data_IF_279898865309
#
_entry.id   IF_279898865309
#
_cell.length_a   1.000
_cell.length_b   1.000
_cell.length_c   1.000
_cell.angle_alpha   90.00
_cell.angle_beta   90.00
_cell.angle_gamma   90.00
#
_symmetry.space_group_name_H-M   'P 1'
#
loop_
_entity.id
_entity.type
_entity.pdbx_description
1 polymer ?
#
# COMPACT_ATOMS: atom_id res chain seq x y z
N UNK A 1 -6.51 15.87 -18.33
CA UNK A 1 -5.70 15.29 -17.31
C UNK A 1 -5.33 14.18 -18.05
N UNK A 2 -4.31 13.58 -17.52
CA UNK A 2 -3.66 11.93 -17.43
C UNK A 2 -4.46 11.10 -16.66
N UNK A 3 -4.83 9.80 -18.02
CA UNK A 3 -5.56 9.21 -17.68
C UNK A 3 -5.20 8.09 -16.42
N UNK A 4 -5.47 7.59 -15.30
CA UNK A 4 -4.66 6.93 -14.35
C UNK A 4 -6.01 5.65 -14.35
N UNK A 5 -4.97 4.43 -14.70
CA UNK A 5 -5.77 3.58 -13.85
C UNK A 5 -5.53 2.67 -12.34
N UNK A 6 -6.60 3.23 -12.06
CA UNK A 6 -6.51 2.31 -10.32
C UNK A 6 -7.12 1.03 -10.37
N UNK A 7 -6.14 0.37 -10.12
CA UNK A 7 -7.04 -1.44 -10.12
C UNK A 7 -7.23 -1.85 -8.33
N UNK A 8 -8.23 -2.70 -8.09
CA UNK A 8 -8.91 -2.67 -6.85
C UNK A 8 -9.72 -1.47 -6.20
N UNK A 9 -10.71 -0.53 -7.66
CA UNK A 9 -11.51 0.51 -7.46
C UNK A 9 -12.13 -0.02 -6.27
N UNK A 10 -12.90 -0.75 -6.37
CA UNK A 10 -14.24 -1.37 -5.69
C UNK A 10 -13.85 -1.91 -3.86
N UNK A 11 -12.39 -2.19 -3.82
CA UNK A 11 -12.06 -2.44 -2.43
C UNK A 11 -12.21 -1.01 -1.58
N UNK A 12 -11.97 -1.33 -0.30
CA UNK A 12 -12.60 -0.23 0.72
C UNK A 12 -11.09 1.14 0.51
N UNK A 13 -10.07 0.67 0.09
CA UNK A 13 -8.82 1.62 -0.04
C UNK A 13 -9.13 2.45 -1.11
N UNK A 14 -9.36 1.92 -2.13
CA UNK A 14 -9.66 2.48 -3.50
C UNK A 14 -11.21 3.33 -3.18
N UNK A 15 -12.09 2.91 -2.78
CA UNK A 15 -13.39 3.96 -2.55
C UNK A 15 -13.13 5.04 -1.30
N UNK A 16 -12.42 5.12 -0.96
CA UNK A 16 -11.72 6.07 -0.22
C UNK A 16 -11.10 7.34 -0.66
N UNK A 17 -10.10 6.92 -1.40
CA UNK A 17 -9.49 7.63 -2.10
C UNK A 17 -10.15 8.55 -3.56
N UNK A 18 -10.74 7.95 -4.24
CA UNK A 18 -11.52 8.47 -5.36
C UNK A 18 -11.81 9.52 -5.49
N UNK A 19 -12.51 10.34 -4.64
CA UNK A 19 -12.54 11.81 -4.66
C UNK A 19 -11.77 12.66 -4.68
N UNK A 20 -10.31 12.08 -3.96
CA UNK A 20 -9.23 13.15 -3.65
C UNK A 20 -8.54 13.06 -4.69
N UNK A 21 -8.94 11.88 -5.70
CA UNK A 21 -8.07 12.02 -7.05
C UNK A 21 -8.57 12.62 -8.22
N UNK A 22 -9.57 12.33 -8.55
CA UNK A 22 -10.49 12.98 -9.38
C UNK A 22 -10.28 14.81 -10.10
N UNK A 23 -9.92 15.34 -9.27
CA UNK A 23 -9.46 16.71 -9.40
C UNK A 23 -7.67 17.09 -10.14
N UNK A 24 -7.18 15.82 -10.06
CA UNK A 24 -5.64 15.52 -10.56
C UNK A 24 -5.84 14.64 -12.14
N UNK A 25 -6.75 13.28 -12.00
CA UNK A 25 -6.76 12.59 -13.27
C UNK A 25 -8.05 12.15 -13.65
N UNK A 26 -8.09 11.71 -14.80
CA UNK A 26 -9.63 11.12 -15.84
C UNK A 26 -9.39 9.33 -14.88
N UNK A 27 -10.02 9.41 -14.39
CA UNK A 27 -10.42 8.03 -13.50
C UNK A 27 -10.45 6.62 -14.42
N UNK A 28 -9.48 5.59 -14.71
CA UNK A 28 -10.48 3.93 -15.10
C UNK A 28 -9.96 3.33 -14.14
N UNK A 29 -11.48 2.98 -13.84
CA UNK A 29 -11.31 2.05 -12.42
C UNK A 29 -11.90 0.69 -12.51
N UNK A 30 -11.09 -0.49 -12.04
CA UNK A 30 -10.61 -1.80 -12.40
C UNK A 30 -10.95 -2.13 -11.12
N UNK A 31 -11.78 -3.47 -11.21
CA UNK A 31 -12.21 -4.18 -10.24
C UNK A 31 -12.22 -5.76 -10.82
N UNK A 32 -12.25 -7.08 -9.94
CA UNK A 32 -12.58 -8.14 -10.58
C UNK A 32 -14.21 -8.18 -10.30
N UNK A 33 -15.17 -6.87 -9.01
CA UNK A 33 -16.13 -6.84 -9.22
C UNK A 33 -17.15 -5.38 -9.43
N UNK A 34 -18.20 -5.25 -9.66
CA UNK A 34 -18.70 -3.88 -9.90
C UNK A 34 -18.34 -2.23 -8.92
N UNK A 35 -17.58 -1.28 -9.12
CA UNK A 35 -17.34 -0.19 -8.33
C UNK A 35 -18.75 0.86 -7.83
N UNK A 36 -18.80 0.51 -6.64
CA UNK A 36 -20.09 1.55 -6.30
C UNK A 36 -19.61 2.76 -6.33
N UNK A 37 -19.12 3.48 -6.34
CA UNK A 37 -19.35 5.32 -6.30
C UNK A 37 -18.19 5.70 -8.10
N UNK A 38 -19.01 5.31 -8.66
CA UNK A 38 -18.97 5.99 -10.15
C UNK A 38 -19.42 7.19 -10.09
N UNK A 39 -18.48 8.51 -11.03
CA UNK A 39 -18.88 9.98 -10.62
C UNK A 39 -19.16 9.91 -12.61
N UNK A 40 -19.60 11.23 -13.00
CA UNK A 40 -19.83 11.35 -14.25
C UNK A 40 -18.25 11.75 -14.97
N UNK A 41 -17.71 11.06 -15.71
CA UNK A 41 -16.19 10.89 -16.00
C UNK A 41 -15.75 9.87 -16.14
N UNK A 42 -15.71 9.24 -15.00
CA UNK A 42 -15.50 7.87 -14.59
C UNK A 42 -15.73 6.52 -15.84
N UNK A 43 -14.67 5.54 -16.05
CA UNK A 43 -14.28 4.86 -16.79
C UNK A 43 -14.33 3.36 -16.24
N UNK A 44 -15.19 2.68 -15.98
CA UNK A 44 -15.29 1.69 -15.23
C UNK A 44 -14.76 0.08 -16.47
N UNK A 45 -13.84 -0.76 -15.44
CA UNK A 45 -13.66 -1.86 -16.07
C UNK A 45 -13.82 -3.25 -15.24
N UNK A 46 -14.48 -4.00 -15.40
CA UNK A 46 -14.41 -5.60 -14.64
C UNK A 46 -14.03 -6.70 -15.15
N UNK A 47 -12.92 -6.81 -14.65
CA UNK A 47 -12.05 -8.02 -14.80
C UNK A 47 -10.67 -8.98 -14.14
N UNK A 48 -10.28 -9.81 -14.46
CA UNK A 48 -9.34 -10.48 -13.60
C UNK A 48 -7.98 -9.70 -14.35
N UNK A 49 -6.84 -9.36 -13.52
CA UNK A 49 -5.54 -8.86 -13.97
C UNK A 49 -4.37 -10.38 -14.17
N UNK A 50 -5.20 -11.32 -13.37
CA UNK A 50 -4.43 -12.81 -14.02
C UNK A 50 -4.72 -13.12 -15.09
N UNK A 51 -5.83 -13.02 -15.88
CA UNK A 51 -5.89 -12.86 -17.52
C UNK A 51 -4.97 -11.86 -18.25
N UNK A 52 -3.20 -12.24 -18.59
CA UNK A 52 -2.78 -11.54 -19.35
C UNK A 52 -3.25 -10.79 -20.24
N UNK A 53 -4.01 -11.39 -21.00
CA UNK A 53 -4.76 -10.29 -22.54
C UNK A 53 -5.68 -9.37 -21.84
N UNK A 54 -6.20 -9.91 -21.02
CA UNK A 54 -6.88 -8.94 -20.11
C UNK A 54 -6.37 -7.57 -19.23
N UNK A 55 -5.52 -8.01 -18.97
CA UNK A 55 -3.99 -7.19 -18.22
C UNK A 55 -3.75 -6.03 -19.36
N UNK A 56 -3.44 -6.11 -20.40
CA UNK A 56 -3.20 -5.62 -21.58
C UNK A 56 -4.20 -4.54 -22.12
N UNK A 57 -5.27 -5.06 -22.28
CA UNK A 57 -6.58 -3.91 -22.52
C UNK A 57 -7.27 -2.91 -21.54
N UNK A 58 -6.62 -3.77 -19.97
CA UNK A 58 -7.19 -2.54 -18.99
C UNK A 58 -6.44 -1.54 -18.71
N UNK A 59 -4.61 -1.79 -19.16
CA UNK A 59 -3.77 -0.91 -19.29
C UNK A 59 -3.98 0.34 -20.86
N UNK A 60 -4.10 -0.25 -21.95
CA UNK A 60 -4.15 0.50 -22.89
C UNK A 60 -4.94 1.64 -23.11
N UNK A 61 -3.93 2.91 -23.30
CA UNK A 61 -4.72 4.33 -23.44
C UNK A 61 -4.46 4.94 -21.77
N UNK A 62 -3.95 4.55 -21.16
CA UNK A 62 -3.75 4.95 -19.97
C UNK A 62 -2.71 5.50 -19.55
N UNK A 63 -2.13 6.52 -18.99
CA UNK A 63 -0.49 7.29 -18.63
C UNK A 63 0.19 7.28 -17.50
N UNK A 64 -0.87 6.60 -16.50
CA UNK A 64 -0.22 5.94 -15.29
C UNK A 64 -0.94 5.19 -14.57
N UNK A 65 -0.50 4.24 -13.76
CA UNK A 65 -1.29 3.08 -13.08
C UNK A 65 -1.06 3.34 -11.13
N UNK A 66 -1.78 3.21 -10.74
CA UNK A 66 -2.10 2.88 -9.34
C UNK A 66 -2.79 1.55 -9.14
N UNK A 67 -2.13 0.80 -8.82
CA UNK A 67 -2.28 -0.67 -8.37
C UNK A 67 -2.19 -0.86 -6.59
N UNK A 68 -3.76 -1.05 -6.58
CA UNK A 68 -3.86 -1.42 -5.26
C UNK A 68 -4.70 -2.99 -5.10
N UNK A 69 -5.08 -3.55 -6.33
CA UNK A 69 -5.93 -4.83 -6.55
C UNK A 69 -4.67 -6.10 -5.12
N UNK A 70 -5.52 -6.54 -4.53
CA UNK A 70 -4.00 -7.43 -3.81
C UNK A 70 -5.62 -8.62 -2.71
N UNK A 71 -5.47 -9.79 -2.85
CA UNK A 71 -6.22 -10.49 -1.75
C UNK A 71 -5.68 -10.00 -0.30
N UNK A 72 -6.09 -10.18 0.87
CA UNK A 72 -5.19 -10.41 1.91
C UNK A 72 -6.28 -10.72 3.26
N UNK A 73 -5.51 -11.37 4.35
CA UNK A 73 -5.91 -11.91 5.29
C UNK A 73 -5.13 -12.39 6.51
N UNK A 74 -5.51 -12.51 8.01
CA UNK A 74 -4.65 -12.85 8.76
C UNK A 74 -4.20 -13.88 8.56
N UNK A 75 -4.17 -14.65 8.22
CA UNK A 75 -3.94 -16.47 8.04
C UNK A 75 -3.72 -16.64 6.43
N UNK A 76 -4.19 -15.59 5.78
CA UNK A 76 -4.31 -16.08 4.16
C UNK A 76 -3.22 -17.00 3.53
N UNK A 77 -3.73 -18.43 3.10
CA UNK A 77 -2.94 -18.83 2.76
C UNK A 77 -1.99 -18.46 0.76
N UNK A 78 -0.80 -19.13 1.30
CA UNK A 78 0.21 -18.81 -0.41
C UNK A 78 -1.01 -19.22 -1.61
N UNK A 79 -1.39 -19.99 -1.31
CA UNK A 79 -2.11 -20.17 -3.11
C UNK A 79 -3.00 -19.67 -3.06
N UNK A 80 -3.56 -19.12 -2.19
CA UNK A 80 -4.90 -18.21 -2.17
C UNK A 80 -4.81 -16.83 -2.85
N UNK A 81 -3.24 -16.18 -2.57
CA UNK A 81 -2.37 -15.39 -2.87
C UNK A 81 -2.17 -14.92 -4.61
N UNK A 82 -1.59 -16.18 -5.04
CA UNK A 82 -1.40 -16.60 -6.33
C UNK A 82 -1.59 -15.79 -7.57
N UNK A 83 -2.90 -15.68 -7.95
CA UNK A 83 -3.98 -14.61 -8.85
C UNK A 83 -3.42 -13.28 -8.65
N UNK A 84 -4.45 -12.75 -7.52
CA UNK A 84 -3.90 -11.43 -7.13
C UNK A 84 -3.12 -10.78 -6.89
N UNK A 85 -2.01 -11.42 -6.52
CA UNK A 85 -0.80 -10.91 -5.63
C UNK A 85 -0.03 -10.91 -6.10
N UNK A 86 0.81 -12.02 -7.16
CA UNK A 86 1.57 -12.35 -7.79
C UNK A 86 1.40 -12.27 -9.58
N UNK A 87 0.11 -13.47 -10.39
CA UNK A 87 -0.14 -13.45 -11.25
C UNK A 87 -0.30 -11.68 -12.14
N UNK A 88 -1.02 -11.23 -11.29
CA UNK A 88 -1.33 -10.05 -11.80
C UNK A 88 -0.72 -9.03 -11.87
N UNK A 89 0.30 -8.67 -10.89
CA UNK A 89 1.53 -8.03 -10.45
C UNK A 89 2.54 -8.06 -12.31
N UNK A 90 2.56 -9.13 -12.15
CA UNK A 90 3.63 -9.65 -13.49
C UNK A 90 2.59 -9.60 -14.40
N UNK A 91 1.73 -9.68 -14.59
CA UNK A 91 1.09 -9.42 -15.73
C UNK A 91 0.43 -7.60 -16.47
N UNK A 92 0.39 -6.99 -14.91
CA UNK A 92 -0.41 -5.59 -15.55
C UNK A 92 1.82 -4.82 -15.28
N UNK A 93 2.73 -5.33 -14.73
CA UNK A 93 4.19 -4.71 -15.11
C UNK A 93 4.79 -4.74 -16.53
N UNK A 94 3.88 -6.35 -17.35
CA UNK A 94 4.92 -6.13 -18.71
C UNK A 94 3.76 -5.68 -19.44
N UNK A 95 2.17 -5.62 -19.13
CA UNK A 95 1.31 -4.94 -19.89
C UNK A 95 1.90 -3.09 -20.29
N UNK A 96 2.08 -2.66 -19.09
CA UNK A 96 2.50 -1.42 -18.69
C UNK A 96 3.76 -0.95 -19.01
N UNK A 97 5.35 -1.93 -19.43
CA UNK A 97 6.00 -1.83 -19.85
C UNK A 97 5.73 -1.66 -21.23
N UNK A 98 5.29 -3.21 -21.81
CA UNK A 98 4.41 -2.79 -23.82
C UNK A 98 4.14 -1.11 -23.96
N UNK A 99 2.85 -0.99 -23.19
CA UNK A 99 1.99 0.38 -23.21
C UNK A 99 3.37 1.68 -23.09
N UNK A 100 4.22 1.20 -22.43
CA UNK A 100 4.96 2.43 -22.20
C UNK A 100 4.42 3.54 -21.29
N UNK A 101 3.78 3.24 -20.17
CA UNK A 101 2.93 3.53 -19.09
C UNK A 101 3.86 4.24 -18.41
N UNK A 102 3.92 5.15 -17.47
CA UNK A 102 5.09 5.50 -16.26
C UNK A 102 4.40 6.99 -15.83
N UNK A 103 4.51 7.51 -14.91
CA UNK A 103 4.64 6.90 -13.76
C UNK A 103 3.71 5.56 -12.80
N UNK A 104 4.14 4.43 -12.05
CA UNK A 104 3.05 3.58 -11.34
C UNK A 104 3.62 3.29 -10.30
N UNK A 105 2.53 3.99 -9.10
CA UNK A 105 2.54 3.60 -7.99
C UNK A 105 1.63 2.35 -7.32
N UNK A 106 2.47 1.22 -7.07
CA UNK A 106 2.44 0.29 -6.28
C UNK A 106 2.11 0.52 -4.83
N UNK A 107 0.62 -0.08 -4.35
CA UNK A 107 0.36 0.16 -2.75
C UNK A 107 0.82 -1.50 -2.21
N UNK A 108 2.17 -1.19 -1.57
CA UNK A 108 2.99 -2.24 -0.72
C UNK A 108 2.27 -1.98 0.56
N UNK A 109 2.93 -2.94 1.60
CA UNK A 109 2.03 -2.59 3.03
C UNK A 109 3.05 -2.26 4.00
N UNK A 110 3.24 -1.71 5.33
CA UNK A 110 3.62 -1.86 6.64
C UNK A 110 4.09 -3.72 7.06
N UNK A 111 3.17 -4.17 6.32
CA UNK A 111 2.87 -5.89 6.68
C UNK A 111 4.28 -6.31 6.14
N UNK A 112 5.01 -5.95 5.33
CA UNK A 112 6.51 -6.45 4.84
C UNK A 112 7.28 -6.46 6.25
N UNK A 113 7.05 -5.41 7.04
CA UNK A 113 8.13 -5.22 8.21
C UNK A 113 7.20 -5.69 9.60
N UNK A 114 6.32 -6.18 9.56
CA UNK A 114 5.49 -6.81 10.21
C UNK A 114 6.18 -7.40 11.75
N UNK A 115 7.14 -7.99 11.38
CA UNK A 115 7.90 -8.96 12.91
C UNK A 115 8.98 -8.02 13.06
N UNK A 116 8.88 -6.98 12.62
CA UNK A 116 10.09 -5.69 13.58
C UNK A 116 9.36 -5.43 14.97
N UNK A 117 10.06 -5.71 15.75
CA UNK A 117 9.73 -5.33 17.12
C UNK A 117 9.13 -3.84 17.27
N UNK A 118 8.31 -3.32 18.22
CA UNK A 118 7.87 -2.33 18.23
C UNK A 118 9.65 -1.34 19.00
N UNK A 119 9.55 -0.74 18.66
CA UNK A 119 10.90 0.49 19.80
C UNK A 119 10.50 1.86 19.20
N UNK A 120 11.05 2.70 20.48
CA UNK A 120 11.22 4.20 20.29
C UNK A 120 11.63 4.62 18.97
N UNK A 121 12.65 4.23 18.23
CA UNK A 121 12.94 4.44 17.21
C UNK A 121 12.12 4.28 16.27
N UNK A 122 11.73 5.00 15.17
CA UNK A 122 10.92 4.95 13.65
C UNK A 122 12.06 4.65 12.63
N UNK A 123 11.13 3.01 11.84
CA UNK A 123 12.03 2.03 11.44
C UNK A 123 12.49 2.88 10.10
N UNK A 124 13.89 2.97 9.48
CA UNK A 124 13.95 3.29 8.59
C UNK A 124 14.10 3.02 6.89
N UNK A 125 13.29 3.15 6.05
CA UNK A 125 13.09 2.73 4.88
C UNK A 125 14.17 1.98 4.23
N UNK A 126 15.03 1.74 4.54
CA UNK A 126 15.99 0.84 4.29
C UNK A 126 16.72 -0.45 5.25
N UNK A 127 15.28 -0.65 6.32
CA UNK A 127 15.22 -1.40 6.89
C UNK A 127 14.82 -3.06 6.59
N UNK A 128 15.69 -4.45 6.09
CA UNK A 128 15.30 -4.94 5.35
C UNK A 128 13.84 -5.53 6.06
N UNK A 129 13.10 -6.59 5.24
CA UNK A 129 11.81 -6.57 5.44
C UNK A 129 12.16 -7.81 6.50
N UNK A 130 10.99 -7.95 7.52
CA UNK A 130 10.49 -9.17 8.52
C UNK A 130 9.21 -9.25 7.99
N UNK A 131 8.74 -9.96 7.29
CA UNK A 131 7.04 -10.45 6.78
C UNK A 131 6.59 -11.11 7.43
N UNK A 132 4.85 -10.58 8.08
CA UNK A 132 3.94 -11.31 9.38
C UNK A 132 3.06 -11.74 8.90
N UNK A 133 3.36 -12.44 7.40
CA UNK A 133 2.25 -13.50 6.92
C UNK A 133 2.30 -13.69 5.21
N UNK A 134 1.85 -14.42 4.64
CA UNK A 134 1.82 -14.84 3.24
C UNK A 134 1.32 -13.45 1.87
N UNK A 135 0.58 -12.90 2.93
CA UNK A 135 -0.02 -11.09 2.09
C UNK A 135 1.20 -9.99 2.25
N UNK A 136 2.15 -10.18 3.23
CA UNK A 136 3.32 -9.80 3.82
C UNK A 136 4.30 -10.02 2.72
N UNK A 137 4.54 -11.24 2.22
CA UNK A 137 5.46 -11.55 1.15
C UNK A 137 5.38 -11.77 0.47
N UNK A 138 4.08 -11.55 -0.36
CA UNK A 138 3.22 -10.82 -1.50
C UNK A 138 3.77 -9.27 -2.03
N UNK A 139 3.90 -8.34 -1.19
CA UNK A 139 4.25 -7.39 -1.06
C UNK A 139 5.15 -7.03 -1.36
N UNK A 140 6.47 -7.55 -0.32
CA UNK A 140 7.37 -7.54 -0.69
C UNK A 140 8.43 -7.83 -2.09
N UNK A 141 7.62 -9.17 -2.45
CA UNK A 141 7.96 -9.54 -4.08
C UNK A 141 7.21 -8.59 -4.87
N UNK A 142 6.63 -8.24 -4.68
CA UNK A 142 5.89 -6.98 -5.35
C UNK A 142 7.37 -6.08 -5.43
N UNK A 143 7.16 -5.12 -4.37
CA UNK A 143 8.24 -4.14 -4.37
C UNK A 143 9.61 -4.82 -5.60
N UNK A 144 10.36 -6.31 -5.05
CA UNK A 144 11.36 -6.45 -6.18
C UNK A 144 10.89 -6.42 -7.65
N UNK A 145 9.65 -6.67 -7.82
CA UNK A 145 8.95 -6.57 -8.76
C UNK A 145 9.66 -4.99 -10.13
N UNK A 146 8.72 -4.23 -8.76
CA UNK A 146 8.75 -2.64 -8.88
C UNK A 146 10.59 -2.64 -9.15
N UNK A 147 11.19 -3.46 -8.34
CA UNK A 147 12.45 -2.55 -8.67
C UNK A 147 13.19 -3.03 -10.14
N UNK A 148 13.01 -4.36 -10.17
CA UNK A 148 13.41 -5.03 -11.81
C UNK A 148 12.86 -4.20 -12.56
N UNK A 149 11.31 -3.75 -12.88
CA UNK A 149 11.00 -2.68 -14.15
C UNK A 149 11.62 -1.39 -13.84
N UNK A 150 12.06 -0.91 -12.93
CA UNK A 150 12.72 0.14 -12.39
C UNK A 150 13.84 0.01 -13.38
N UNK A 151 14.69 -0.33 -12.83
CA UNK A 151 16.37 -0.89 -13.32
C UNK A 151 16.39 -1.23 -14.72
N UNK A 152 15.90 -2.43 -14.87
CA UNK A 152 15.86 -2.66 -16.06
C UNK A 152 14.92 -2.12 -17.71
N UNK A 153 14.07 -1.66 -17.64
CA UNK A 153 13.43 -0.93 -18.49
C UNK A 153 13.10 0.66 -18.65
N UNK A 154 13.97 1.07 -17.31
CA UNK A 154 13.91 2.19 -17.36
C UNK A 154 12.34 3.22 -16.84
N UNK A 155 11.62 2.57 -16.55
CA UNK A 155 10.34 2.46 -15.40
C UNK A 155 10.16 3.47 -14.49
N UNK A 156 9.19 4.40 -14.15
CA UNK A 156 9.14 5.44 -12.88
C UNK A 156 8.42 4.56 -12.34
N UNK A 157 8.65 3.66 -10.88
CA UNK A 157 8.11 3.08 -9.76
C UNK A 157 8.01 3.12 -8.65
N UNK A 158 6.92 3.36 -7.82
CA UNK A 158 7.25 3.98 -6.17
C UNK A 158 6.42 3.04 -5.71
N UNK A 159 7.17 2.10 -4.60
CA UNK A 159 6.27 1.49 -3.50
C UNK A 159 5.90 1.92 -2.25
N UNK A 160 4.61 2.25 -2.03
CA UNK A 160 3.83 2.99 -1.15
C UNK A 160 3.36 1.97 -0.16
N UNK A 161 4.47 1.71 1.11
CA UNK A 161 3.98 0.64 2.07
C UNK A 161 3.24 1.23 3.14
N UNK A 162 1.98 1.18 2.42
CA UNK A 162 0.83 1.68 3.69
C UNK A 162 0.99 1.25 4.44
N UNK A 163 0.61 2.60 6.11
CA UNK A 163 0.55 1.76 7.18
C UNK A 163 -1.10 1.20 7.85
N UNK A 164 -1.88 2.11 7.96
CA UNK A 164 -3.24 1.69 8.16
C UNK A 164 -4.09 3.18 7.70
N UNK A 165 -4.68 3.02 6.46
CA UNK A 165 -5.58 3.63 5.96
C UNK A 165 -7.24 3.50 6.49
N UNK A 166 -7.99 4.53 6.37
CA UNK A 166 -9.30 4.54 6.83
C UNK A 166 -9.35 5.82 7.14
N UNK A 167 -10.89 5.99 7.16
CA UNK A 167 -11.76 7.17 8.19
C UNK A 167 -11.16 7.99 9.29
N UNK A 168 -11.04 6.58 10.44
CA UNK A 168 -10.59 7.12 11.88
C UNK A 168 -9.41 5.82 11.77
N UNK A 169 -8.91 5.90 13.41
CA UNK A 169 -7.54 5.36 14.15
C UNK A 169 -8.45 4.33 14.79
N UNK A 170 -8.67 3.22 14.63
CA UNK A 170 -9.31 2.15 15.48
C UNK A 170 -8.66 1.84 16.60
N UNK A 171 -7.92 1.76 16.84
CA UNK A 171 -6.42 1.48 18.11
C UNK A 171 -5.56 2.03 18.84
N UNK A 172 -4.63 1.46 19.25
CA UNK A 172 -3.42 2.04 19.60
C UNK A 172 -1.88 1.67 18.46
N UNK A 173 -2.45 0.88 18.40
CA UNK A 173 -1.64 0.22 17.25
C UNK A 173 -1.25 1.04 16.15
N UNK A 174 -2.61 1.09 15.89
CA UNK A 174 -2.45 1.98 14.56
C UNK A 174 -2.70 3.58 14.45
N UNK A 175 -2.77 4.11 15.61
CA UNK A 175 -2.02 5.49 15.97
C UNK A 175 -0.80 6.09 15.53
N UNK A 176 0.04 4.72 15.40
CA UNK A 176 1.59 4.93 15.47
C UNK A 176 1.67 4.85 13.76
N UNK A 177 0.64 4.60 12.97
CA UNK A 177 1.24 4.55 11.42
C UNK A 177 -0.28 4.83 10.57
N UNK A 178 -0.88 5.58 11.15
CA UNK A 178 -2.27 6.22 10.45
C UNK A 178 -2.08 6.97 9.43
N UNK A 179 -3.21 7.12 8.25
CA UNK A 179 -2.77 7.93 6.99
C UNK A 179 -4.44 7.98 6.85
N UNK A 180 -4.73 9.21 6.55
CA UNK A 180 -5.92 9.43 6.37
C UNK A 180 -6.19 9.27 4.79
N UNK A 181 -7.40 8.79 4.27
CA UNK A 181 -7.67 9.04 3.05
C UNK A 181 -6.86 10.17 1.91
N UNK A 182 -7.06 11.30 2.54
CA UNK A 182 -6.67 12.38 1.96
C UNK A 182 -5.26 12.60 1.47
N UNK A 183 -4.81 12.79 3.21
CA UNK A 183 -3.27 12.36 2.58
C UNK A 183 -2.75 11.27 1.90
N UNK A 184 -3.12 10.27 1.94
CA UNK A 184 -2.76 8.93 0.89
C UNK A 184 -2.82 9.60 0.11
N UNK A 185 -4.08 10.37 -0.64
CA UNK A 185 -4.06 10.18 -1.86
C UNK A 185 -3.24 11.72 -2.47
N UNK A 186 -2.95 12.44 -1.37
CA UNK A 186 -1.80 13.63 -1.53
C UNK A 186 -0.72 12.99 -1.54
N UNK A 187 -0.17 11.79 -1.16
CA UNK A 187 1.56 11.22 -1.28
C UNK A 187 0.74 10.43 -2.86
N UNK A 188 0.34 9.57 -3.42
CA UNK A 188 -0.26 9.40 -4.59
C UNK A 188 0.37 9.63 -5.73
N UNK A 189 -0.72 10.82 -5.54
CA UNK A 189 -0.41 12.56 -6.40
C UNK A 189 1.03 12.92 -6.48
N UNK A 190 1.81 12.66 -5.58
CA UNK A 190 3.45 12.95 -5.60
C UNK A 190 4.27 11.93 -6.06
N UNK A 191 4.00 10.83 -5.99
CA UNK A 191 4.54 9.31 -6.73
C UNK A 191 4.07 9.67 -7.90
N UNK A 192 3.09 9.75 -8.53
CA UNK A 192 2.24 9.95 -9.92
C UNK A 192 2.80 10.90 -10.93
N UNK A 193 3.76 11.74 -10.17
CA UNK A 193 4.26 13.07 -10.67
C UNK A 193 5.34 12.77 -11.39
N UNK A 194 6.27 11.66 -10.86
CA UNK A 194 7.50 10.89 -10.83
C UNK A 194 8.02 10.98 -12.41
N UNK A 195 8.76 11.27 -12.65
CA UNK A 195 9.59 11.19 -14.28
C UNK A 195 10.60 10.40 -14.70
N UNK A 196 11.52 10.55 -13.52
CA UNK A 196 12.74 9.77 -13.52
C UNK A 196 12.55 8.40 -13.06
N UNK A 197 13.71 7.76 -13.99
CA UNK A 197 13.52 5.69 -14.11
C UNK A 197 13.85 5.56 -12.56
N UNK A 198 13.69 4.00 -12.29
CA UNK A 198 14.16 3.47 -10.86
C UNK A 198 13.06 3.44 -10.68
N UNK A 199 13.48 2.83 -9.11
CA UNK A 199 12.77 2.03 -7.96
C UNK A 199 12.79 3.32 -6.74
N UNK A 200 11.58 3.66 -6.16
CA UNK A 200 11.71 4.29 -4.67
C UNK A 200 10.57 3.87 -4.31
N UNK A 201 10.96 3.15 -2.87
CA UNK A 201 10.00 2.63 -1.61
C UNK A 201 9.68 3.78 -0.87
N UNK A 202 8.75 4.22 -0.07
CA UNK A 202 8.35 4.99 0.98
C UNK A 202 7.83 4.52 2.17
N UNK A 203 7.13 4.99 3.01
CA UNK A 203 6.12 4.51 4.01
C UNK A 203 5.45 5.77 4.43
N UNK A 204 4.07 5.16 4.09
CA UNK A 204 3.26 6.22 3.86
C UNK A 204 2.28 5.95 5.09
N UNK A 205 2.51 6.94 5.81
CA UNK A 205 1.69 7.29 7.25
C UNK A 205 1.64 8.58 7.53
N UNK A 206 0.74 9.46 7.93
CA UNK A 206 0.51 10.32 8.51
C UNK A 206 1.07 11.18 9.48
N UNK A 207 0.70 12.31 9.74
CA UNK A 207 1.42 12.65 11.28
C UNK A 207 1.03 12.11 12.63
N UNK A 208 1.70 10.67 12.92
CA UNK A 208 1.78 10.09 13.93
C UNK A 208 2.65 10.18 15.46
N UNK A 209 1.91 10.15 16.38
CA UNK A 209 2.96 9.96 17.82
C UNK A 209 3.36 8.73 17.98
N UNK A 210 4.65 9.06 18.10
CA UNK A 210 5.87 7.71 18.82
C UNK A 210 5.79 6.65 17.36
N UNK A 211 6.06 7.71 15.97
CA UNK A 211 5.69 6.84 14.95
C UNK A 211 6.75 5.63 14.81
N UNK A 212 6.19 4.38 14.33
CA UNK A 212 6.64 2.82 13.82
C UNK A 212 7.64 3.25 12.64
N UNK A 213 7.37 4.30 11.86
CA UNK A 213 8.38 4.02 10.50
C UNK A 213 8.50 5.90 10.12
N UNK A 214 10.19 6.01 9.33
CA UNK A 214 10.81 7.04 9.42
C UNK A 214 10.05 7.39 8.13
N UNK A 215 9.17 8.57 7.88
CA UNK A 215 8.45 8.93 6.80
C UNK A 215 9.29 10.41 6.00
N UNK A 216 10.29 10.63 6.53
CA UNK A 216 10.81 11.73 6.01
C UNK A 216 11.72 11.75 4.76
N UNK A 217 11.67 10.26 4.00
CA UNK A 217 12.31 10.61 2.46
C UNK A 217 10.80 10.72 1.53
N UNK A 218 9.46 10.74 2.60
CA UNK A 218 8.32 11.16 1.86
C UNK A 218 8.26 12.81 1.79
N UNK A 219 8.34 13.09 3.04
CA UNK A 219 8.69 14.37 3.65
C UNK A 219 9.45 15.59 2.54
N UNK A 220 10.92 14.60 2.26
CA UNK A 220 11.58 15.52 1.38
C UNK A 220 11.04 15.45 -0.45
N UNK A 221 9.93 14.66 -0.94
CA UNK A 221 9.35 14.77 -1.80
C UNK A 221 8.27 15.60 -1.47
N UNK A 222 8.22 16.42 -0.66
CA UNK A 222 7.22 17.26 -0.46
C UNK A 222 5.72 16.79 0.19
N UNK A 223 5.81 15.86 0.63
CA UNK A 223 4.85 14.84 1.20
C UNK A 223 4.31 15.85 2.05
N UNK A 224 3.14 16.83 3.16
CA UNK A 224 2.93 17.10 3.92
C UNK A 224 2.05 16.82 4.52
N UNK A 225 1.61 15.62 5.43
CA UNK A 225 0.24 15.46 5.73
C UNK A 225 -0.61 16.54 6.70
N UNK A 226 -1.66 16.43 6.59
CA UNK A 226 -2.93 17.51 6.82
C UNK A 226 -3.71 16.92 8.04
N UNK A 227 -3.76 15.61 8.15
CA UNK A 227 -4.57 14.74 9.42
C UNK A 227 -3.92 14.02 10.14
N UNK A 228 -3.24 15.43 11.54
CA UNK A 228 -3.09 14.11 12.45
C UNK A 228 -4.06 13.09 13.07
N UNK A 229 -2.88 11.72 13.25
CA UNK A 229 -3.83 10.58 13.96
C UNK A 229 -4.40 11.01 15.32
N UNK A 230 -3.76 11.86 16.18
CA UNK A 230 -4.63 11.82 17.28
C UNK A 230 -5.84 12.60 17.31
N UNK A 231 -6.29 13.58 16.15
CA UNK A 231 -7.38 14.53 15.52
C UNK A 231 -8.65 13.30 15.43
N UNK A 232 -8.02 11.70 15.06
CA UNK A 232 -8.89 11.13 14.25
C UNK A 232 -9.77 10.14 15.04
N UNK A 233 -9.41 9.90 16.30
CA UNK A 233 -9.48 8.39 16.65
C UNK A 233 -10.94 8.32 16.70
N UNK A 234 -10.99 7.20 16.37
CA UNK A 234 -12.24 6.47 16.87
C UNK A 234 -13.19 6.30 18.17
N UNK A 235 -12.51 6.73 18.60
CA UNK A 235 -12.54 6.67 20.29
C UNK A 235 -11.40 7.45 20.95
N UNK A 236 -11.75 8.26 22.11
CA UNK A 236 -10.56 9.26 22.43
C UNK A 236 -9.57 8.68 23.30
N UNK A 237 -10.19 7.43 24.00
CA UNK A 237 -9.54 6.47 25.24
C UNK A 237 -8.24 5.59 24.46
N UNK A 238 -8.41 5.75 23.14
CA UNK A 238 -7.52 5.26 22.79
C UNK A 238 -6.19 5.69 22.75
N UNK A 239 -5.90 6.83 22.79
CA UNK A 239 -4.52 7.60 23.06
C UNK A 239 -4.09 7.28 24.54
N UNK A 240 -4.91 5.93 25.24
CA UNK A 240 -3.92 5.87 26.53
C UNK A 240 -4.34 4.19 26.79
N UNK A 241 -4.42 3.55 25.43
CA UNK A 241 -4.19 1.69 25.56
C UNK A 241 -2.94 1.10 25.31
N UNK A 242 -3.24 0.78 26.13
CA UNK A 242 -1.61 0.31 26.65
C UNK A 242 -1.51 -0.89 25.10
N UNK A 243 -0.08 -1.20 24.91
CA UNK A 243 -0.46 -2.28 23.79
C UNK A 243 -0.87 -3.42 24.28
N UNK A 244 -1.00 -4.05 23.15
CA UNK A 244 -2.18 -5.93 23.63
C UNK A 244 -0.91 -6.65 24.35
N UNK A 245 -1.06 -7.79 24.91
CA UNK A 245 -0.24 -8.52 24.94
C UNK A 245 0.33 -9.50 23.96
N UNK A 246 1.44 -10.26 24.12
CA UNK A 246 2.11 -10.94 23.41
C UNK A 246 2.79 -10.51 22.27
N UNK A 247 3.03 -11.56 20.97
CA UNK A 247 3.49 -10.87 19.57
C UNK A 247 2.10 -9.42 19.28
N UNK A 248 1.10 -9.48 19.16
CA UNK A 248 0.31 -8.73 19.22
C UNK A 248 0.99 -7.01 19.71
N UNK A 249 1.30 -6.64 20.79
CA UNK A 249 1.65 -5.82 21.18
C UNK A 249 3.00 -5.62 21.13
N UNK A 250 3.85 -6.99 20.73
CA UNK A 250 5.31 -6.79 20.45
C UNK A 250 5.70 -6.38 19.73
N UNK A 251 5.31 -6.95 17.81
CA UNK A 251 5.58 -6.66 16.99
C UNK A 251 4.63 -5.75 15.74
N UNK A 252 5.52 -4.66 15.38
CA UNK A 252 4.73 -4.20 14.54
C UNK A 252 3.65 -4.19 13.99
N UNK A 253 3.57 -5.44 13.07
CA UNK A 253 2.59 -6.23 12.39
C UNK A 253 1.21 -6.67 13.07
N UNK A 254 0.82 -6.89 14.93
CA UNK A 254 -0.08 -6.50 15.64
C UNK A 254 -0.60 -8.09 15.08
N UNK A 255 -1.86 -7.88 14.79
CA UNK A 255 -2.68 -9.09 15.12
C UNK A 255 -2.52 -10.18 13.82
N UNK A 256 -1.80 -9.45 12.52
CA UNK A 256 -0.92 -10.33 11.54
C UNK A 256 0.14 -11.25 12.24
N UNK A 257 0.97 -10.37 12.68
CA UNK A 257 2.09 -11.14 13.20
C UNK A 257 2.04 -12.26 14.35
N UNK A 258 0.41 -11.77 15.19
CA UNK A 258 0.44 -12.81 16.36
C UNK A 258 -0.63 -14.25 15.42
N UNK A 259 -1.50 -13.90 14.51
CA UNK A 259 -2.26 -14.70 13.75
C UNK A 259 -0.68 -16.14 13.03
N UNK A 260 0.25 -15.25 12.63
CA UNK A 260 0.90 -16.68 11.77
C UNK A 260 2.14 -16.72 13.09
N UNK A 261 2.33 -16.45 14.06
CA UNK A 261 3.31 -16.45 14.78
C UNK A 261 3.61 -17.90 15.43
N UNK A 262 4.08 -18.82 15.57
CA UNK A 262 4.06 -20.18 16.21
C UNK A 262 5.46 -20.69 16.49
N UNK A 263 6.36 -19.68 16.72
CA UNK A 263 7.47 -19.77 17.14
C UNK A 263 7.71 -19.53 18.93
N UNK A 264 8.75 -19.76 19.46
CA UNK A 264 9.05 -18.99 21.06
C UNK A 264 9.45 -17.88 20.99
N UNK A 265 8.25 -16.72 22.08
CA UNK A 265 8.21 -15.52 21.65
C UNK A 265 9.56 -14.96 22.61
N UNK A 266 10.01 -15.71 23.08
CA UNK A 266 11.45 -15.32 24.19
C UNK A 266 12.84 -15.56 23.32
N UNK A 267 12.40 -16.40 22.20
CA UNK A 267 13.73 -16.36 21.16
C UNK A 267 13.62 -15.50 20.11
N UNK A 268 12.28 -14.83 19.97
CA UNK A 268 12.30 -13.98 18.94
C UNK A 268 12.77 -12.84 19.27
N UNK A 269 12.21 -12.17 20.67
CA UNK A 269 12.53 -11.09 21.05
C UNK A 269 14.01 -10.79 21.37
N UNK A 270 15.01 -11.93 21.10
CA UNK A 270 16.57 -11.85 21.15
C UNK A 270 17.04 -11.41 19.74
N UNK A 271 16.39 -11.40 18.48
CA UNK A 271 16.50 -11.39 17.06
C UNK A 271 16.59 -10.27 16.44
#
# INVERSE_FOLDING_TARGET
MRRLLITGAAGGLGQGILDFLRPHFALRLLDIVPVSKLHPGDEEVTGDLADPDFATRAVAGCEAVLHLAAVHGLTIPFEATLNSNYRAVLNLMEAARVERIRPIAFASSNHGWGFHPRTSAPLAVTSPPRPDGWYAVSKVWGEAVMALYGDAYGMATTSLRIGNCGPDVPDERRSHMWISYRDLASLIVIALQREDPGHRALFACGECPDPFFDTSSAKELGFSPLDPAIDHLADPGIADQSPSDGMAGLAIGGAFAAANFQADIHNWSKS
#
